data_IF_457115236810
#
_entry.id   IF_457115236810
#
_cell.length_a   1.000
_cell.length_b   1.000
_cell.length_c   1.000
_cell.angle_alpha   90.00
_cell.angle_beta   90.00
_cell.angle_gamma   90.00
#
_symmetry.space_group_name_H-M   'P 1'
#
loop_
_entity.id
_entity.type
_entity.pdbx_description
1 polymer ?
#
# COMPACT_ATOMS: atom_id res chain seq x y z
N UNK A 1 -14.94 -31.46 -33.25
CA UNK A 1 -15.79 -32.52 -32.42
C UNK A 1 -17.09 -32.46 -32.01
N UNK A 2 -17.90 -32.09 -32.72
CA UNK A 2 -18.79 -32.24 -33.44
C UNK A 2 -18.80 -33.81 -34.24
N UNK A 3 -19.76 -33.97 -33.53
CA UNK A 3 -20.90 -35.55 -33.73
C UNK A 3 -22.01 -35.20 -33.12
N UNK A 4 -23.15 -34.65 -33.32
CA UNK A 4 -24.71 -35.27 -33.27
C UNK A 4 -25.66 -34.88 -33.89
N UNK A 5 -25.43 -34.59 -35.40
CA UNK A 5 -26.35 -34.29 -36.23
C UNK A 5 -27.39 -35.72 -36.31
N UNK A 6 -27.60 -36.41 -35.89
CA UNK A 6 -28.33 -37.75 -36.21
C UNK A 6 -29.29 -38.35 -35.37
N UNK A 7 -29.86 -36.94 -34.75
CA UNK A 7 -31.23 -37.19 -33.83
C UNK A 7 -31.92 -35.54 -34.74
N UNK A 8 -31.46 -35.44 -34.77
CA UNK A 8 -32.32 -34.26 -36.23
C UNK A 8 -33.06 -34.69 -37.10
N UNK A 9 -32.52 -36.07 -37.66
CA UNK A 9 -33.00 -36.14 -38.64
C UNK A 9 -34.28 -37.44 -38.89
N UNK A 10 -34.40 -38.31 -37.46
CA UNK A 10 -35.41 -39.31 -37.92
C UNK A 10 -36.75 -38.72 -37.56
N UNK A 11 -37.33 -37.13 -37.02
CA UNK A 11 -38.42 -36.87 -36.87
C UNK A 11 -39.36 -35.98 -38.08
N UNK A 12 -38.55 -36.05 -39.41
CA UNK A 12 -39.11 -35.15 -39.98
C UNK A 12 -39.90 -36.06 -41.46
N UNK A 13 -40.09 -37.47 -41.25
CA UNK A 13 -40.84 -37.86 -42.47
C UNK A 13 -41.80 -38.71 -41.77
N UNK A 14 -42.75 -38.42 -41.53
CA UNK A 14 -43.98 -38.79 -42.13
C UNK A 14 -45.06 -37.84 -41.79
N UNK A 15 -45.92 -37.29 -42.66
CA UNK A 15 -47.47 -37.14 -42.80
C UNK A 15 -47.31 -35.99 -42.95
N UNK A 16 -47.47 -35.02 -44.13
CA UNK A 16 -47.83 -33.77 -44.39
C UNK A 16 -47.26 -33.86 -46.13
N UNK A 17 -48.36 -34.16 -47.06
CA UNK A 17 -49.47 -33.22 -47.61
C UNK A 17 -49.00 -32.18 -48.40
N UNK A 18 -49.60 -31.42 -49.52
CA UNK A 18 -50.51 -31.90 -50.94
C UNK A 18 -49.62 -31.50 -52.00
N UNK A 19 -50.03 -31.64 -53.11
CA UNK A 19 -50.05 -31.05 -54.46
C UNK A 19 -49.00 -31.38 -55.37
N UNK A 20 -49.03 -30.88 -56.82
CA UNK A 20 -49.66 -30.92 -57.45
C UNK A 20 -49.04 -30.83 -59.06
N UNK A 21 -49.64 -31.25 -60.54
CA UNK A 21 -49.35 -30.99 -61.76
C UNK A 21 -47.76 -31.68 -62.27
N UNK A 22 -47.44 -32.32 -63.65
CA UNK A 22 -48.17 -32.10 -64.39
C UNK A 22 -47.69 -32.95 -65.66
N UNK A 23 -48.24 -33.59 -66.56
CA UNK A 23 -47.91 -33.88 -67.94
C UNK A 23 -46.97 -34.61 -68.29
N UNK A 24 -47.25 -35.89 -69.20
CA UNK A 24 -46.71 -36.28 -70.99
C UNK A 24 -45.36 -37.34 -70.37
N UNK A 25 -44.76 -38.20 -70.77
CA UNK A 25 -45.17 -39.01 -72.06
C UNK A 25 -44.85 -40.24 -72.14
N UNK A 26 -45.85 -41.01 -73.24
CA UNK A 26 -45.02 -42.67 -73.85
C UNK A 26 -45.55 -43.74 -73.08
N UNK A 27 -45.81 -45.10 -74.37
CA UNK A 27 -46.55 -46.02 -74.10
C UNK A 27 -45.02 -46.76 -74.91
N UNK A 28 -44.82 -48.20 -75.15
CA UNK A 28 -45.65 -49.17 -75.59
C UNK A 28 -44.96 -50.46 -74.99
N UNK A 29 -46.71 -51.49 -74.62
CA UNK A 29 -47.41 -52.37 -75.27
C UNK A 29 -46.95 -53.90 -76.02
N UNK A 30 -47.24 -55.22 -76.23
CA UNK A 30 -48.72 -55.00 -76.00
C UNK A 30 -49.43 -56.56 -75.28
N UNK A 31 -50.35 -56.85 -75.50
CA UNK A 31 -51.17 -58.49 -75.17
C UNK A 31 -53.12 -58.44 -75.37
N UNK A 32 -53.20 -59.58 -75.46
CA UNK A 32 -54.81 -59.66 -75.66
C UNK A 32 -55.26 -61.14 -75.92
N UNK A 33 -56.55 -61.53 -75.64
CA UNK A 33 -57.70 -61.48 -75.43
C UNK A 33 -58.78 -62.15 -74.51
N UNK A 34 -59.91 -62.39 -74.19
CA UNK A 34 -60.44 -63.48 -73.33
C UNK A 34 -60.71 -64.62 -73.82
N UNK A 35 -62.10 -65.51 -73.91
CA UNK A 35 -63.44 -64.95 -72.91
C UNK A 35 -64.43 -65.81 -71.95
N UNK A 36 -65.17 -65.76 -71.95
CA UNK A 36 -66.73 -66.46 -71.46
C UNK A 36 -67.24 -66.53 -70.19
N UNK A 37 -68.53 -66.88 -69.93
CA UNK A 37 -69.72 -67.44 -68.80
C UNK A 37 -70.09 -68.99 -68.66
N UNK A 38 -71.12 -68.66 -67.30
CA UNK A 38 -71.90 -68.68 -67.31
C UNK A 38 -72.96 -68.17 -65.99
N UNK A 39 -73.83 -67.41 -66.19
CA UNK A 39 -74.99 -67.60 -64.85
C UNK A 39 -76.72 -67.48 -65.34
N UNK A 40 -77.15 -68.35 -64.62
CA UNK A 40 -78.99 -67.56 -64.88
C UNK A 40 -79.98 -68.91 -64.04
N UNK A 41 -80.93 -69.05 -63.82
CA UNK A 41 -82.43 -67.82 -63.93
C UNK A 41 -82.48 -67.38 -63.01
N UNK A 42 -83.39 -66.04 -63.28
CA UNK A 42 -84.94 -65.54 -62.78
C UNK A 42 -85.31 -65.69 -61.57
N UNK A 43 -85.80 -64.23 -60.88
CA UNK A 43 -87.20 -64.33 -60.93
C UNK A 43 -87.52 -62.61 -61.34
N UNK A 44 -88.79 -62.68 -62.10
CA UNK A 44 -89.38 -61.30 -62.20
C UNK A 44 -89.98 -60.32 -61.09
N UNK A 45 -90.25 -59.08 -61.46
CA UNK A 45 -90.85 -58.53 -60.73
C UNK A 45 -90.50 -56.66 -60.46
N UNK A 46 -91.33 -55.89 -60.91
CA UNK A 46 -91.30 -54.55 -61.15
C UNK A 46 -89.78 -53.64 -61.65
N UNK A 47 -90.32 -53.61 -62.82
CA UNK A 47 -89.42 -53.12 -63.77
C UNK A 47 -89.78 -51.29 -63.78
N UNK A 48 -90.60 -50.66 -62.94
CA UNK A 48 -91.32 -49.35 -63.30
C UNK A 48 -91.02 -48.55 -61.68
N UNK A 49 -90.61 -49.05 -60.70
CA UNK A 49 -90.04 -48.29 -59.14
C UNK A 49 -88.90 -48.05 -59.28
N UNK A 50 -88.00 -48.78 -60.42
CA UNK A 50 -86.52 -48.38 -59.95
C UNK A 50 -85.50 -47.25 -60.08
N UNK A 51 -86.56 -46.18 -61.15
CA UNK A 51 -85.71 -45.09 -61.80
C UNK A 51 -86.84 -44.50 -61.15
N UNK A 52 -87.95 -44.07 -60.59
CA UNK A 52 -88.31 -42.89 -59.45
C UNK A 52 -87.30 -42.85 -58.76
N UNK A 53 -87.34 -44.43 -57.60
CA UNK A 53 -86.46 -44.49 -56.62
C UNK A 53 -85.14 -43.93 -57.05
N UNK A 54 -84.63 -44.27 -57.93
CA UNK A 54 -82.93 -43.87 -58.26
C UNK A 54 -82.98 -42.03 -57.92
N UNK A 55 -83.97 -41.58 -59.27
CA UNK A 55 -84.10 -39.94 -58.85
C UNK A 55 -84.50 -39.64 -57.76
N UNK A 56 -85.58 -40.33 -56.71
CA UNK A 56 -85.61 -39.49 -55.53
C UNK A 56 -84.36 -39.57 -54.69
N UNK A 57 -83.77 -40.49 -54.57
CA UNK A 57 -82.52 -40.80 -53.55
C UNK A 57 -81.26 -40.00 -54.22
N UNK A 58 -81.34 -39.40 -55.28
CA UNK A 58 -80.24 -38.76 -56.16
C UNK A 58 -80.40 -37.99 -55.42
N UNK A 59 -81.93 -36.91 -55.86
CA UNK A 59 -82.42 -35.98 -55.27
C UNK A 59 -82.15 -35.56 -53.55
N UNK A 60 -82.28 -36.49 -52.99
CA UNK A 60 -82.54 -36.84 -51.44
C UNK A 60 -81.22 -36.34 -51.25
N UNK A 61 -80.15 -36.96 -51.41
CA UNK A 61 -78.97 -36.73 -51.22
C UNK A 61 -78.40 -35.75 -51.56
N UNK A 62 -78.08 -34.98 -52.92
CA UNK A 62 -78.05 -33.66 -53.34
C UNK A 62 -78.71 -32.70 -51.96
N UNK A 63 -79.53 -32.53 -51.19
CA UNK A 63 -80.50 -31.96 -50.78
C UNK A 63 -79.65 -32.40 -49.32
N UNK A 64 -79.42 -33.53 -48.73
CA UNK A 64 -78.75 -33.81 -47.79
C UNK A 64 -77.28 -33.30 -47.58
N UNK A 65 -76.55 -32.90 -48.93
CA UNK A 65 -75.04 -32.91 -49.20
C UNK A 65 -75.24 -31.46 -48.97
N UNK A 66 -76.53 -30.42 -49.64
CA UNK A 66 -76.99 -29.47 -49.38
C UNK A 66 -76.62 -28.43 -48.09
N UNK A 67 -77.56 -29.46 -47.04
CA UNK A 67 -77.74 -29.18 -45.95
C UNK A 67 -76.82 -29.60 -45.38
N UNK A 68 -75.82 -30.57 -44.94
CA UNK A 68 -74.41 -30.72 -44.36
C UNK A 68 -73.90 -29.63 -44.60
N UNK A 69 -73.64 -28.97 -45.89
CA UNK A 69 -72.54 -27.64 -46.60
C UNK A 69 -72.88 -26.67 -45.96
N UNK A 70 -74.57 -26.28 -45.83
CA UNK A 70 -75.08 -25.25 -44.89
C UNK A 70 -74.89 -25.18 -43.55
N UNK A 71 -74.94 -26.56 -42.74
CA UNK A 71 -74.88 -26.81 -41.74
C UNK A 71 -73.14 -26.54 -41.37
N UNK A 72 -72.42 -26.94 -41.76
CA UNK A 72 -70.98 -26.76 -41.92
C UNK A 72 -70.32 -25.31 -42.25
N UNK A 73 -71.43 -24.61 -43.33
CA UNK A 73 -70.83 -23.09 -43.45
C UNK A 73 -71.29 -22.26 -42.41
N UNK A 74 -72.45 -22.62 -41.90
CA UNK A 74 -73.27 -21.88 -40.14
C UNK A 74 -72.16 -22.15 -39.10
N UNK A 75 -71.66 -23.30 -39.14
CA UNK A 75 -70.58 -23.99 -37.78
C UNK A 75 -69.10 -23.32 -38.08
N UNK A 76 -68.65 -23.02 -39.54
CA UNK A 76 -67.02 -22.50 -39.51
C UNK A 76 -67.22 -21.22 -39.53
N UNK A 77 -68.20 -20.37 -40.16
CA UNK A 77 -69.00 -19.15 -39.56
C UNK A 77 -68.91 -18.96 -37.99
N UNK A 78 -69.45 -19.22 -37.46
CA UNK A 78 -69.59 -19.60 -35.85
C UNK A 78 -67.84 -19.78 -35.27
N UNK A 79 -67.65 -20.48 -35.09
CA UNK A 79 -66.02 -20.82 -35.06
C UNK A 79 -65.12 -19.66 -35.61
N UNK A 80 -65.23 -19.32 -36.71
CA UNK A 80 -64.08 -17.78 -37.06
C UNK A 80 -64.35 -16.82 -36.19
N UNK A 81 -65.94 -16.92 -36.21
CA UNK A 81 -66.18 -15.28 -35.41
C UNK A 81 -65.51 -15.20 -33.76
N UNK A 82 -65.70 -16.66 -33.02
CA UNK A 82 -64.97 -17.36 -31.73
C UNK A 82 -63.68 -16.99 -31.81
N UNK A 83 -62.55 -17.46 -32.53
CA UNK A 83 -60.87 -17.45 -33.17
C UNK A 83 -60.98 -16.56 -33.48
N UNK A 84 -61.61 -15.07 -34.24
CA UNK A 84 -61.02 -14.27 -34.40
C UNK A 84 -61.13 -13.26 -32.90
N UNK A 85 -62.32 -13.47 -31.93
CA UNK A 85 -61.99 -12.47 -31.24
C UNK A 85 -61.31 -13.11 -29.72
N UNK A 86 -60.96 -14.21 -30.16
CA UNK A 86 -59.88 -15.20 -29.00
C UNK A 86 -58.42 -14.18 -29.71
N UNK A 87 -58.09 -14.44 -30.99
CA UNK A 87 -57.08 -13.84 -31.79
C UNK A 87 -56.67 -12.35 -31.56
N UNK A 88 -57.85 -11.89 -31.37
CA UNK A 88 -58.15 -10.09 -30.67
C UNK A 88 -57.51 -9.46 -29.19
N UNK A 89 -58.16 -10.75 -28.82
CA UNK A 89 -57.99 -10.69 -27.17
C UNK A 89 -56.75 -11.01 -26.96
N UNK A 90 -56.05 -11.97 -27.31
CA UNK A 90 -54.50 -12.53 -27.10
C UNK A 90 -53.82 -11.03 -27.94
N UNK A 91 -53.76 -10.50 -28.41
CA UNK A 91 -53.09 -9.66 -29.12
C UNK A 91 -53.39 -8.52 -28.13
N UNK A 92 -54.54 -7.97 -28.02
CA UNK A 92 -54.53 -7.39 -26.57
C UNK A 92 -53.40 -7.55 -25.38
N UNK A 93 -53.93 -8.62 -24.99
CA UNK A 93 -53.14 -9.06 -23.85
C UNK A 93 -51.66 -9.19 -24.04
N UNK A 94 -50.72 -9.22 -25.15
CA UNK A 94 -49.79 -9.16 -25.52
C UNK A 94 -49.11 -7.78 -25.56
N UNK A 95 -50.19 -7.06 -25.68
CA UNK A 95 -49.65 -5.34 -26.27
C UNK A 95 -50.08 -4.74 -24.58
N UNK A 96 -50.77 -5.49 -23.99
CA UNK A 96 -50.70 -5.26 -22.47
C UNK A 96 -49.59 -5.55 -21.41
N UNK A 97 -49.09 -6.75 -22.16
CA UNK A 97 -47.42 -7.33 -21.79
C UNK A 97 -46.37 -6.63 -21.89
N UNK A 98 -46.90 -5.81 -23.21
CA UNK A 98 -45.67 -5.55 -23.69
C UNK A 98 -45.54 -3.85 -22.34
N UNK A 99 -46.79 -3.16 -22.44
CA UNK A 99 -46.51 -1.88 -21.95
C UNK A 99 -46.45 -2.34 -20.31
N UNK A 100 -46.17 -3.09 -19.47
CA UNK A 100 -45.81 -3.33 -18.20
C UNK A 100 -44.40 -3.90 -18.05
N UNK A 101 -43.85 -4.51 -19.27
CA UNK A 101 -42.51 -5.49 -19.42
C UNK A 101 -41.94 -4.14 -20.75
N UNK A 102 -41.28 -3.35 -19.73
CA UNK A 102 -40.38 -2.18 -20.12
C UNK A 102 -39.51 -1.50 -19.19
N UNK A 103 -38.09 -1.43 -19.99
CA UNK A 103 -36.88 -0.63 -19.25
C UNK A 103 -36.38 -2.16 -18.93
N UNK A 104 -35.81 -2.44 -17.54
CA UNK A 104 -35.35 -3.35 -16.93
C UNK A 104 -36.05 -4.35 -17.23
N UNK A 105 -36.81 -4.59 -17.48
CA UNK A 105 -38.44 -5.76 -17.75
C UNK A 105 -38.35 -6.53 -18.84
N UNK A 106 -38.01 -5.49 -20.07
CA UNK A 106 -38.04 -6.11 -21.09
C UNK A 106 -37.53 -6.86 -22.22
N UNK A 107 -36.27 -7.33 -21.65
CA UNK A 107 -35.87 -8.53 -21.73
C UNK A 107 -35.82 -9.81 -20.83
N UNK A 108 -36.73 -9.38 -19.79
CA UNK A 108 -36.48 -10.65 -18.71
C UNK A 108 -37.97 -11.64 -19.87
N UNK A 109 -36.95 -12.79 -18.94
CA UNK A 109 -37.19 -14.02 -19.75
C UNK A 109 -38.80 -14.66 -19.23
N UNK A 110 -39.48 -14.07 -18.15
CA UNK A 110 -40.99 -13.92 -17.84
C UNK A 110 -41.84 -13.75 -18.66
N UNK A 111 -41.27 -12.30 -19.03
CA UNK A 111 -42.14 -11.74 -20.41
C UNK A 111 -42.30 -12.34 -21.49
N UNK A 112 -41.41 -13.57 -22.44
CA UNK A 112 -41.41 -14.55 -23.35
C UNK A 112 -42.02 -15.71 -22.86
N UNK A 113 -42.10 -16.09 -21.63
CA UNK A 113 -43.19 -16.96 -20.80
C UNK A 113 -44.51 -16.60 -20.72
N UNK A 114 -45.13 -15.13 -20.75
CA UNK A 114 -46.56 -14.36 -20.19
C UNK A 114 -46.95 -14.73 -21.92
N UNK A 115 -45.76 -14.56 -22.93
CA UNK A 115 -46.26 -14.15 -24.08
C UNK A 115 -46.98 -15.67 -24.49
N UNK A 116 -45.99 -16.51 -24.21
CA UNK A 116 -46.26 -18.30 -24.91
C UNK A 116 -47.61 -18.67 -23.95
N UNK A 117 -47.89 -18.50 -22.69
CA UNK A 117 -49.22 -18.44 -22.22
C UNK A 117 -50.05 -17.97 -22.75
N UNK A 118 -49.94 -16.57 -22.83
CA UNK A 118 -51.19 -15.95 -23.54
C UNK A 118 -51.08 -16.70 -24.84
N UNK A 119 -50.47 -16.99 -25.90
CA UNK A 119 -50.58 -17.55 -26.94
C UNK A 119 -51.11 -19.08 -27.19
N UNK A 120 -50.88 -19.65 -25.73
CA UNK A 120 -51.34 -20.86 -25.44
C UNK A 120 -53.26 -21.32 -24.80
N UNK A 121 -53.63 -20.01 -24.65
CA UNK A 121 -55.03 -20.35 -24.04
C UNK A 121 -56.12 -20.29 -24.98
N UNK A 122 -57.08 -21.44 -24.54
CA UNK A 122 -58.13 -21.48 -25.09
C UNK A 122 -59.18 -21.16 -24.74
N UNK A 123 -59.53 -20.13 -24.18
CA UNK A 123 -60.75 -19.31 -24.17
C UNK A 123 -60.36 -18.21 -23.44
N UNK A 124 -61.42 -17.28 -23.27
CA UNK A 124 -61.44 -15.89 -22.63
C UNK A 124 -61.38 -15.45 -21.48
N UNK A 125 -62.20 -16.34 -20.69
CA UNK A 125 -61.77 -17.21 -19.20
C UNK A 125 -60.32 -17.20 -18.92
N UNK A 126 -59.76 -18.44 -19.70
CA UNK A 126 -58.17 -18.16 -19.39
C UNK A 126 -57.34 -16.94 -19.69
N UNK A 127 -57.63 -16.32 -20.74
CA UNK A 127 -56.81 -15.04 -20.69
C UNK A 127 -57.00 -13.59 -19.20
N UNK A 128 -58.07 -13.78 -18.97
CA UNK A 128 -58.63 -13.04 -18.03
C UNK A 128 -58.26 -13.30 -16.81
N UNK A 129 -57.70 -14.59 -16.43
CA UNK A 129 -57.17 -14.79 -15.45
C UNK A 129 -55.21 -14.45 -15.31
N UNK A 130 -54.99 -14.20 -16.52
CA UNK A 130 -53.59 -13.90 -16.56
C UNK A 130 -53.34 -12.00 -16.21
N UNK A 131 -53.12 -12.24 -14.84
CA UNK A 131 -52.90 -10.63 -14.12
C UNK A 131 -51.56 -10.06 -14.58
N UNK A 132 -51.03 -9.79 -15.94
CA UNK A 132 -50.12 -8.94 -16.53
C UNK A 132 -49.63 -8.24 -14.70
N UNK A 133 -50.51 -7.54 -15.01
CA UNK A 133 -49.94 -6.40 -13.88
C UNK A 133 -49.48 -6.69 -12.55
N UNK A 134 -49.78 -7.40 -12.31
CA UNK A 134 -49.45 -8.00 -10.56
C UNK A 134 -48.47 -9.04 -10.79
N UNK A 135 -47.94 -9.79 -11.91
CA UNK A 135 -47.01 -10.55 -12.02
C UNK A 135 -45.84 -9.32 -12.76
N UNK A 136 -46.17 -8.08 -13.70
CA UNK A 136 -44.76 -7.29 -13.60
C UNK A 136 -44.64 -6.53 -12.50
N UNK A 137 -45.56 -6.24 -11.35
CA UNK A 137 -45.08 -5.58 -9.87
C UNK A 137 -44.37 -6.55 -9.53
N UNK A 138 -45.03 -7.58 -8.70
CA UNK A 138 -44.39 -9.21 -8.31
C UNK A 138 -42.82 -8.88 -8.57
N UNK A 139 -42.63 -9.35 -10.52
CA UNK A 139 -41.23 -9.39 -10.68
C UNK A 139 -40.39 -8.05 -10.33
N UNK A 140 -41.08 -6.73 -10.50
CA UNK A 140 -40.25 -5.35 -9.93
C UNK A 140 -39.77 -5.70 -8.54
N UNK A 141 -40.54 -5.64 -7.40
CA UNK A 141 -39.99 -5.56 -6.41
C UNK A 141 -38.80 -6.84 -6.30
N UNK A 142 -38.90 -8.04 -6.93
CA UNK A 142 -37.98 -8.44 -7.02
C UNK A 142 -36.65 -8.44 -7.70
N UNK A 143 -36.47 -8.03 -8.89
CA UNK A 143 -35.52 -7.27 -9.05
C UNK A 143 -34.95 -6.26 -8.60
N UNK A 144 -35.69 -5.28 -7.83
CA UNK A 144 -35.34 -4.65 -6.47
C UNK A 144 -34.74 -4.97 -5.56
N UNK A 145 -35.20 -6.17 -4.75
CA UNK A 145 -34.48 -7.36 -3.83
C UNK A 145 -32.96 -7.74 -4.07
N UNK A 146 -33.07 -8.38 -5.41
CA UNK A 146 -31.80 -8.76 -6.15
C UNK A 146 -30.68 -7.72 -6.24
N UNK A 147 -30.97 -6.45 -6.88
CA UNK A 147 -30.21 -4.83 -6.39
C UNK A 147 -29.78 -4.94 -5.24
N UNK A 148 -30.65 -4.71 -4.24
CA UNK A 148 -30.44 -4.82 -2.89
C UNK A 148 -29.39 -5.93 -1.76
N UNK A 149 -29.77 -7.35 -2.30
CA UNK A 149 -28.66 -7.75 -2.07
C UNK A 149 -27.36 -7.87 -2.52
N UNK A 150 -27.15 -7.88 -4.09
CA UNK A 150 -26.28 -7.67 -4.41
C UNK A 150 -25.38 -6.47 -4.19
N UNK A 151 -25.84 -5.44 -4.31
CA UNK A 151 -25.05 -4.06 -3.77
C UNK A 151 -24.42 -4.29 -2.06
N UNK A 152 -25.37 -4.82 -1.40
CA UNK A 152 -24.92 -5.75 0.20
C UNK A 152 -23.77 -6.32 0.21
N UNK A 153 -23.68 -7.27 -0.86
CA UNK A 153 -22.98 -8.32 -0.78
C UNK A 153 -21.36 -7.38 -1.09
N UNK A 154 -21.33 -6.51 -2.22
CA UNK A 154 -20.18 -5.87 -2.81
C UNK A 154 -19.90 -5.07 -1.40
N UNK A 155 -20.72 -4.30 -1.09
CA UNK A 155 -20.33 -3.75 0.36
C UNK A 155 -19.76 -4.27 1.70
N UNK A 156 -20.25 -5.81 1.80
CA UNK A 156 -19.21 -6.43 2.50
C UNK A 156 -17.66 -7.20 1.57
N UNK A 157 -17.42 -6.96 0.79
CA UNK A 157 -16.37 -7.61 -0.21
C UNK A 157 -15.79 -6.49 0.10
N UNK A 158 -16.10 -5.19 -0.42
CA UNK A 158 -15.49 -3.90 -0.66
C UNK A 158 -14.78 -3.20 0.73
N UNK A 159 -15.66 -3.86 1.73
CA UNK A 159 -14.92 -3.54 3.55
C UNK A 159 -13.94 -4.49 3.85
N UNK A 160 -14.15 -5.72 3.58
CA UNK A 160 -13.51 -7.05 3.70
C UNK A 160 -11.94 -6.57 3.33
N UNK A 161 -11.96 -6.42 1.73
CA UNK A 161 -10.97 -6.14 1.03
C UNK A 161 -9.93 -4.52 1.66
N UNK A 162 -10.78 -3.64 2.15
CA UNK A 162 -10.30 -2.49 3.00
C UNK A 162 -9.74 -2.76 4.28
N UNK A 163 -10.19 -3.80 5.07
CA UNK A 163 -9.42 -4.45 6.34
C UNK A 163 -8.21 -5.02 5.80
N UNK A 164 -8.27 -6.09 4.93
CA UNK A 164 -7.33 -6.61 4.30
C UNK A 164 -5.85 -5.72 4.06
N UNK A 165 -6.43 -4.67 2.79
CA UNK A 165 -4.94 -4.17 2.71
C UNK A 165 -4.99 -3.11 3.86
N UNK A 166 -5.20 -2.46 4.48
CA UNK A 166 -5.02 -1.70 5.43
C UNK A 166 -4.56 -2.27 6.83
N UNK A 167 -4.74 -3.54 7.44
CA UNK A 167 -3.97 -4.89 7.78
C UNK A 167 -2.44 -5.32 7.35
N UNK A 168 -2.75 -5.42 5.83
CA UNK A 168 -1.34 -5.54 5.48
C UNK A 168 -0.12 -4.85 5.45
N UNK A 169 -0.33 -3.39 5.70
CA UNK A 169 0.75 -2.68 5.74
C UNK A 169 1.53 -3.17 6.74
N UNK A 170 0.51 -3.45 8.17
CA UNK A 170 1.13 -3.51 9.18
C UNK A 170 1.81 -4.88 8.90
N UNK A 171 1.20 -5.98 8.65
CA UNK A 171 1.46 -7.59 8.43
C UNK A 171 2.56 -7.69 7.77
N UNK A 172 3.39 -6.81 6.93
CA UNK A 172 4.60 -6.27 5.68
C UNK A 172 5.76 -5.94 6.82
N UNK A 173 5.52 -5.53 7.81
CA UNK A 173 6.93 -4.97 8.71
C UNK A 173 7.33 -5.98 9.14
N UNK A 174 8.59 -6.27 10.02
CA UNK A 174 9.41 -7.09 11.20
C UNK A 174 8.94 -6.65 12.23
N UNK A 175 7.74 -7.64 12.44
CA UNK A 175 6.68 -7.54 13.46
C UNK A 175 6.92 -8.44 14.90
N UNK A 176 7.45 -8.19 16.11
CA UNK A 176 7.26 -9.58 17.06
C UNK A 176 6.39 -10.23 17.05
N UNK A 177 6.51 -11.85 17.15
CA UNK A 177 5.73 -12.60 17.06
C UNK A 177 3.63 -12.35 18.13
N UNK A 178 4.09 -12.09 19.30
CA UNK A 178 3.14 -11.17 19.96
C UNK A 178 2.29 -10.22 18.81
N UNK A 179 2.66 -9.08 18.66
CA UNK A 179 1.99 -8.44 17.75
C UNK A 179 1.51 -9.18 16.39
N UNK A 180 2.44 -9.53 16.06
CA UNK A 180 1.89 -10.52 14.52
C UNK A 180 0.78 -10.85 14.87
N UNK A 181 0.32 -12.10 16.15
CA UNK A 181 0.00 -12.84 16.20
C UNK A 181 -1.96 -11.86 16.94
N UNK A 182 -2.05 -10.88 17.40
CA UNK A 182 -2.40 -9.97 18.04
C UNK A 182 -3.07 -9.71 16.48
N UNK A 183 -2.42 -8.64 16.03
CA UNK A 183 -3.25 -8.25 14.43
C UNK A 183 -4.10 -9.20 13.89
N UNK A 184 -3.34 -10.61 13.91
CA UNK A 184 -4.02 -11.23 12.59
C UNK A 184 -5.21 -11.96 13.75
N UNK A 185 -5.24 -12.09 14.69
CA UNK A 185 -6.88 -11.99 15.50
C UNK A 185 -7.69 -11.07 15.35
N UNK A 186 -7.11 -10.00 15.60
CA UNK A 186 -7.92 -8.72 15.11
C UNK A 186 -8.79 -8.64 13.93
N UNK A 187 -7.37 -8.48 12.88
CA UNK A 187 -7.92 -9.08 11.18
C UNK A 187 -9.44 -10.41 11.02
N UNK A 188 -8.89 -11.32 11.82
CA UNK A 188 -9.84 -12.66 11.72
C UNK A 188 -11.36 -12.02 12.21
N UNK A 189 -11.53 -11.31 13.28
CA UNK A 189 -12.42 -10.62 14.76
C UNK A 189 -13.26 -9.65 13.71
N UNK A 190 -12.63 -8.70 12.79
CA UNK A 190 -13.12 -7.91 12.17
C UNK A 190 -13.66 -8.34 10.98
N UNK A 191 -13.17 -9.71 10.29
CA UNK A 191 -13.57 -10.08 9.15
C UNK A 191 -14.88 -11.30 9.48
N UNK A 192 -15.11 -11.46 10.58
CA UNK A 192 -16.51 -12.00 11.34
C UNK A 192 -17.30 -11.12 11.57
N UNK A 193 -17.17 -9.72 12.33
CA UNK A 193 -18.24 -8.92 12.01
C UNK A 193 -18.38 -8.61 10.99
N UNK A 194 -18.02 -8.13 9.85
CA UNK A 194 -18.24 -8.09 8.49
C UNK A 194 -19.00 -9.14 7.80
N UNK A 195 -18.83 -10.49 8.30
CA UNK A 195 -19.70 -11.64 7.74
C UNK A 195 -21.07 -11.50 8.57
N UNK A 196 -20.78 -11.55 9.70
CA UNK A 196 -22.08 -11.65 9.87
C UNK A 196 -23.31 -10.37 10.27
N UNK A 197 -22.39 -9.37 9.65
CA UNK A 197 -23.48 -8.11 9.40
C UNK A 197 -24.34 -8.56 8.95
N UNK A 198 -25.83 -7.78 8.85
CA UNK A 198 -27.21 -8.27 8.56
C UNK A 198 -28.11 -6.52 7.18
N UNK A 199 -27.05 -5.73 7.46
CA UNK A 199 -27.30 -4.51 7.10
C UNK A 199 -26.43 -3.43 6.20
N UNK A 200 -26.45 -2.88 5.31
CA UNK A 200 -25.39 -1.72 4.82
C UNK A 200 -24.37 -1.24 6.01
N UNK A 201 -25.44 -0.71 6.25
CA UNK A 201 -25.26 0.04 7.60
C UNK A 201 -23.93 -0.47 8.82
N UNK A 202 -24.55 -1.49 9.16
CA UNK A 202 -23.73 -2.33 9.71
C UNK A 202 -22.60 -2.83 9.71
N UNK A 203 -22.71 -2.58 8.35
CA UNK A 203 -20.93 -3.06 7.51
C UNK A 203 -19.90 -1.67 7.62
N UNK A 204 -20.69 -0.54 6.98
CA UNK A 204 -19.98 0.35 7.50
C UNK A 204 -19.38 1.15 8.57
N UNK A 205 -19.98 0.87 9.57
CA UNK A 205 -19.84 1.12 11.25
C UNK A 205 -18.39 0.21 11.34
N UNK A 206 -18.37 -0.57 11.18
CA UNK A 206 -17.27 -1.53 11.21
C UNK A 206 -15.71 -1.03 10.90
N UNK A 207 -15.27 0.28 11.57
CA UNK A 207 -13.58 0.54 11.48
C UNK A 207 -12.78 0.16 11.73
N UNK A 208 -11.78 -0.52 10.92
CA UNK A 208 -10.35 -0.77 11.69
C UNK A 208 -9.25 -0.21 12.48
N UNK A 209 -9.65 1.16 11.82
CA UNK A 209 -8.65 2.32 11.95
C UNK A 209 -8.36 2.21 13.60
N UNK A 210 -9.42 2.19 14.92
CA UNK A 210 -8.98 2.59 16.22
C UNK A 210 -7.83 1.43 16.89
N UNK A 211 -8.04 -0.11 15.92
CA UNK A 211 -7.12 -1.17 16.64
C UNK A 211 -6.13 -1.41 15.51
N UNK A 212 -6.07 -0.85 14.60
CA UNK A 212 -4.65 -0.53 13.69
C UNK A 212 -3.63 0.68 14.32
N UNK A 213 -4.28 1.55 14.99
CA UNK A 213 -3.64 2.69 16.06
C UNK A 213 -2.84 2.09 16.94
N UNK A 214 -3.71 1.36 17.64
CA UNK A 214 -3.39 0.60 18.65
C UNK A 214 -1.92 -0.49 18.58
N UNK A 215 -2.46 -1.09 17.30
CA UNK A 215 -1.15 -2.37 17.08
C UNK A 215 0.12 -0.91 16.40
N UNK A 216 -0.12 -0.82 15.58
CA UNK A 216 1.47 0.48 15.22
C UNK A 216 1.58 1.10 16.46
N UNK A 217 1.30 1.71 17.15
CA UNK A 217 1.97 2.48 18.43
C UNK A 217 2.70 1.26 19.08
N UNK A 218 2.00 -0.11 19.53
CA UNK A 218 2.89 -1.12 20.04
C UNK A 218 4.00 -0.99 19.51
N UNK A 219 3.73 -1.11 18.13
CA UNK A 219 5.04 -1.64 17.50
C UNK A 219 5.92 -0.41 17.27
N UNK A 220 5.53 0.47 17.23
CA UNK A 220 6.32 2.10 17.46
C UNK A 220 7.31 1.51 18.73
N UNK A 221 6.63 1.30 19.56
CA UNK A 221 7.06 1.40 20.81
C UNK A 221 8.40 0.31 20.91
N UNK A 222 8.07 -0.96 20.55
CA UNK A 222 9.18 -2.05 20.03
C UNK A 222 10.44 -1.40 19.03
N UNK A 223 10.22 -0.88 18.25
CA UNK A 223 10.94 -0.07 17.34
C UNK A 223 12.42 1.01 18.51
N UNK A 224 11.26 1.36 19.41
CA UNK A 224 11.76 2.81 20.21
C UNK A 224 12.48 2.19 21.49
N UNK A 225 12.50 0.86 21.53
CA UNK A 225 13.04 -0.37 22.69
C UNK A 225 14.49 -1.07 22.40
N UNK A 226 14.43 -1.57 20.74
CA UNK A 226 15.19 -2.08 20.48
C UNK A 226 16.22 -1.13 20.04
N UNK A 227 16.07 0.13 19.65
CA UNK A 227 17.00 0.67 19.47
C UNK A 227 18.35 1.30 20.31
N UNK A 228 19.49 0.79 20.26
CA UNK A 228 20.49 0.46 21.51
C UNK A 228 20.56 1.92 21.90
N UNK A 229 20.71 2.97 21.52
CA UNK A 229 20.71 4.56 22.07
C UNK A 229 19.83 4.60 22.90
N UNK A 230 20.24 5.54 23.74
CA UNK A 230 19.05 6.05 25.22
C UNK A 230 17.69 6.94 24.65
N UNK A 231 18.32 7.45 23.31
CA UNK A 231 17.69 8.61 22.65
C UNK A 231 17.02 7.99 21.51
N UNK A 232 16.03 8.47 21.19
CA UNK A 232 15.57 7.96 19.49
C UNK A 232 15.13 9.85 18.67
N UNK A 233 15.37 9.83 17.34
CA UNK A 233 14.94 10.36 16.65
C UNK A 233 13.31 10.34 16.09
N UNK A 234 12.31 11.48 16.72
CA UNK A 234 11.07 11.39 15.81
C UNK A 234 10.94 12.04 14.97
N UNK A 235 10.27 11.36 13.66
CA UNK A 235 10.25 12.71 11.96
C UNK A 235 9.42 12.48 11.91
N UNK A 236 8.36 13.88 11.35
CA UNK A 236 7.49 13.55 11.05
C UNK A 236 7.33 14.89 9.46
N UNK A 237 7.15 14.14 8.73
CA UNK A 237 8.11 15.01 7.39
C UNK A 237 9.24 15.57 7.46
N UNK A 238 9.32 16.68 7.22
CA UNK A 238 10.73 17.85 7.36
C UNK A 238 11.13 17.89 8.84
N UNK A 239 10.20 17.66 9.95
CA UNK A 239 10.27 18.12 11.34
C UNK A 239 11.13 16.65 11.75
N UNK A 240 12.20 17.22 12.36
CA UNK A 240 13.09 16.13 13.25
C UNK A 240 13.49 16.91 14.47
N UNK A 241 13.24 15.90 15.71
CA UNK A 241 13.00 16.22 16.96
C UNK A 241 13.66 15.14 17.81
N UNK A 242 14.76 15.26 18.88
CA UNK A 242 15.24 14.34 19.32
C UNK A 242 14.96 14.09 21.06
N UNK A 243 14.20 12.60 21.38
CA UNK A 243 13.85 12.34 22.38
C UNK A 243 14.67 10.76 23.42
N UNK A 244 13.99 11.05 24.45
CA UNK A 244 14.28 9.71 25.29
C UNK A 244 13.46 9.11 24.82
N UNK A 245 13.44 7.52 24.88
CA UNK A 245 13.02 6.51 24.97
C UNK A 245 11.55 6.83 25.69
N UNK A 246 11.35 7.13 26.48
CA UNK A 246 10.30 7.29 27.15
C UNK A 246 9.51 8.42 26.53
N UNK A 247 9.95 9.80 26.72
CA UNK A 247 9.22 11.00 25.86
C UNK A 247 8.67 10.65 24.34
N UNK A 248 10.09 9.64 23.57
CA UNK A 248 9.10 9.16 22.53
C UNK A 248 7.74 8.74 22.56
N UNK A 249 8.06 7.40 23.25
CA UNK A 249 6.76 7.00 23.70
C UNK A 249 5.53 7.62 24.12
N UNK A 250 5.59 8.67 24.97
CA UNK A 250 4.73 9.60 25.58
C UNK A 250 3.96 10.31 24.20
N UNK A 251 5.16 11.30 23.20
CA UNK A 251 4.38 11.77 22.15
C UNK A 251 3.85 10.60 21.59
N UNK A 252 3.93 9.90 21.06
CA UNK A 252 3.53 8.80 20.14
C UNK A 252 2.10 8.14 21.06
N UNK A 253 1.80 8.53 22.33
CA UNK A 253 0.73 7.55 23.07
C UNK A 253 -0.53 8.55 23.05
N UNK A 254 -0.43 10.28 22.72
CA UNK A 254 -1.22 11.11 22.60
C UNK A 254 -1.80 11.27 20.94
N UNK A 255 -1.38 11.00 20.19
CA UNK A 255 -1.68 10.98 18.78
C UNK A 255 -2.92 9.70 18.56
N UNK A 256 -4.25 10.32 18.19
CA UNK A 256 -5.53 9.64 18.59
C UNK A 256 -6.20 9.81 16.78
N UNK A 257 -5.20 9.97 15.82
CA UNK A 257 -5.48 9.68 14.72
C UNK A 257 -4.59 8.74 14.14
N UNK A 258 -4.76 7.21 13.45
CA UNK A 258 -4.27 6.66 12.66
C UNK A 258 -3.58 6.98 11.26
N UNK A 259 -3.64 7.91 10.84
CA UNK A 259 -2.89 8.62 9.41
C UNK A 259 -2.01 9.84 9.81
N UNK A 260 -2.32 10.13 11.52
CA UNK A 260 -1.01 11.30 11.64
C UNK A 260 0.15 10.33 12.49
N UNK A 261 -0.23 9.45 13.06
CA UNK A 261 1.03 7.87 13.98
C UNK A 261 1.34 7.57 12.15
N UNK A 262 0.99 7.08 11.54
CA UNK A 262 1.40 6.72 10.24
C UNK A 262 2.85 7.64 9.73
N UNK A 263 2.80 8.85 9.48
CA UNK A 263 3.37 9.84 9.03
C UNK A 263 4.84 9.80 10.00
N UNK A 264 4.93 9.61 11.09
CA UNK A 264 5.98 9.41 12.06
C UNK A 264 7.33 8.23 11.63
N UNK A 265 8.37 8.59 11.46
CA UNK A 265 9.45 7.63 11.13
C UNK A 265 10.33 7.56 12.38
N UNK A 266 10.74 6.99 12.62
CA UNK A 266 11.73 6.36 14.06
C UNK A 266 13.06 5.92 13.69
N UNK A 267 13.67 7.06 13.57
CA UNK A 267 15.63 6.43 13.54
C UNK A 267 16.53 6.75 14.53
N UNK A 268 17.72 6.20 14.79
CA UNK A 268 18.66 6.09 15.94
C UNK A 268 19.44 7.61 16.01
N UNK A 269 19.55 7.81 17.41
CA UNK A 269 20.29 8.75 17.66
C UNK A 269 21.70 8.88 17.72
N UNK A 270 22.29 8.56 16.55
CA UNK A 270 23.89 8.22 17.22
C UNK A 270 24.49 9.79 16.94
N UNK A 271 24.87 9.96 17.86
CA UNK A 271 25.68 11.67 18.50
C UNK A 271 27.31 11.12 17.57
N UNK A 272 27.49 12.40 17.12
CA UNK A 272 28.58 12.75 16.45
C UNK A 272 28.99 14.38 16.71
N UNK A 273 30.32 14.20 16.98
CA UNK A 273 31.10 15.41 17.03
C UNK A 273 31.02 16.49 15.75
N UNK A 274 30.61 17.78 15.30
CA UNK A 274 30.79 18.88 14.80
C UNK A 274 32.01 19.91 15.60
N UNK A 275 32.81 20.06 14.54
CA UNK A 275 33.32 21.47 14.80
C UNK A 275 33.07 22.52 13.83
N UNK A 276 32.50 23.61 14.85
CA UNK A 276 32.22 25.21 14.03
C UNK A 276 32.65 25.92 14.58
N UNK A 277 33.15 27.18 13.64
CA UNK A 277 33.99 28.16 13.89
C UNK A 277 32.77 29.10 13.70
N UNK A 278 32.57 30.12 14.58
CA UNK A 278 31.16 30.98 14.95
C UNK A 278 31.53 32.38 15.88
N UNK A 279 30.80 33.31 15.18
CA UNK A 279 31.14 35.00 15.58
C UNK A 279 30.90 34.49 17.07
N UNK A 280 31.38 35.19 18.24
CA UNK A 280 30.97 35.04 19.26
C UNK A 280 29.66 35.18 20.07
N UNK A 281 29.49 36.28 19.07
CA UNK A 281 27.74 36.37 19.28
C UNK A 281 26.65 35.82 18.54
N UNK A 282 27.01 34.92 18.15
CA UNK A 282 26.18 33.55 17.55
C UNK A 282 26.62 32.69 18.72
N UNK A 283 27.09 32.55 19.78
CA UNK A 283 26.96 31.69 20.83
C UNK A 283 26.59 32.10 21.81
N UNK A 284 24.91 32.20 22.07
CA UNK A 284 24.08 33.03 23.01
C UNK A 284 24.37 31.96 24.04
N UNK A 285 24.75 32.79 25.41
CA UNK A 285 25.13 32.19 26.53
C UNK A 285 26.41 32.65 26.91
N UNK A 286 27.07 33.33 27.34
CA UNK A 286 28.29 34.46 27.26
C UNK A 286 29.60 33.45 27.90
N UNK A 287 29.13 32.39 28.27
CA UNK A 287 29.72 30.70 29.03
C UNK A 287 29.23 29.99 28.82
N UNK A 288 29.55 28.77 27.52
CA UNK A 288 29.37 27.76 27.36
C UNK A 288 30.36 26.99 27.44
N UNK A 289 29.71 25.80 28.78
CA UNK A 289 30.61 24.97 29.43
C UNK A 289 31.14 23.49 28.79
N UNK A 290 32.13 22.91 28.99
CA UNK A 290 31.89 21.26 28.13
C UNK A 290 30.39 20.63 29.00
N UNK A 291 29.87 20.03 28.55
CA UNK A 291 28.68 18.88 29.08
C UNK A 291 27.06 20.17 29.09
N UNK A 292 27.63 21.04 28.78
CA UNK A 292 26.02 22.04 28.24
C UNK A 292 25.12 21.50 27.21
N UNK A 293 24.07 21.33 27.24
CA UNK A 293 22.99 20.69 26.67
C UNK A 293 22.70 22.07 25.72
N UNK A 294 22.69 22.36 24.69
CA UNK A 294 22.26 23.19 23.52
C UNK A 294 21.29 23.14 22.80
N UNK A 295 20.47 24.07 21.90
CA UNK A 295 19.83 23.92 20.63
C UNK A 295 20.86 24.73 19.53
N UNK A 296 20.58 24.56 18.32
CA UNK A 296 21.82 24.71 17.38
C UNK A 296 20.14 25.93 15.77
N UNK A 297 19.96 27.14 15.77
CA UNK A 297 19.33 27.42 14.68
C UNK A 297 20.03 28.12 13.48
N UNK A 298 19.20 28.44 12.08
CA UNK A 298 19.65 28.62 11.35
C UNK A 298 19.13 30.06 11.06
N UNK A 299 19.70 31.37 11.19
CA UNK A 299 19.45 32.48 10.30
C UNK A 299 19.29 32.54 8.69
N UNK A 300 18.04 32.10 7.87
CA UNK A 300 18.17 31.95 6.62
C UNK A 300 17.86 33.26 6.17
N UNK A 301 17.06 34.08 6.45
CA UNK A 301 16.87 35.60 6.15
C UNK A 301 16.90 36.38 7.39
N UNK A 302 16.66 37.58 7.47
CA UNK A 302 17.38 38.54 8.04
C UNK A 302 16.02 38.16 9.15
N UNK A 303 14.86 37.83 8.63
CA UNK A 303 14.02 37.71 9.64
C UNK A 303 13.33 36.33 10.26
N UNK A 304 13.65 35.51 9.59
CA UNK A 304 13.66 33.79 9.57
C UNK A 304 14.67 33.00 10.38
N UNK A 305 14.38 32.60 11.36
CA UNK A 305 14.88 31.64 12.05
C UNK A 305 14.85 30.60 11.75
N UNK A 306 15.28 29.80 11.41
CA UNK A 306 14.92 28.08 11.55
C UNK A 306 15.73 27.18 12.66
N UNK A 307 14.94 26.36 13.25
CA UNK A 307 15.14 25.41 14.32
C UNK A 307 15.98 24.16 13.59
N UNK A 308 17.41 23.93 13.80
CA UNK A 308 18.35 22.73 13.00
C UNK A 308 18.55 21.62 13.77
N UNK A 309 18.51 22.13 15.29
CA UNK A 309 18.80 21.02 16.42
C UNK A 309 18.36 21.08 17.04
N UNK A 310 17.13 20.58 18.19
CA UNK A 310 16.33 20.51 19.02
C UNK A 310 17.31 20.15 20.69
N UNK A 311 18.78 19.15 20.64
CA UNK A 311 19.12 18.98 21.05
C UNK A 311 20.29 18.75 20.81
N UNK A 312 21.86 19.12 21.15
CA UNK A 312 22.84 19.09 21.26
C UNK A 312 23.79 19.20 22.89
N UNK A 313 25.35 18.45 22.73
CA UNK A 313 26.06 18.85 23.95
C UNK A 313 27.09 19.90 23.44
N UNK A 314 27.67 20.38 24.16
CA UNK A 314 29.18 21.37 24.04
C UNK A 314 30.27 20.37 24.42
N UNK A 315 30.90 19.81 23.81
CA UNK A 315 32.10 19.08 23.72
C UNK A 315 33.37 20.05 24.52
N UNK A 316 33.73 21.27 23.73
CA UNK A 316 34.54 22.02 23.59
C UNK A 316 34.43 23.38 23.37
N UNK A 317 34.71 24.48 23.96
CA UNK A 317 34.86 25.41 23.04
C UNK A 317 36.34 26.42 23.10
N UNK A 318 36.50 26.75 22.34
CA UNK A 318 38.34 27.48 22.28
C UNK A 318 38.26 28.85 21.42
N UNK A 319 38.57 30.10 22.26
CA UNK A 319 38.76 31.14 21.55
C UNK A 319 40.02 31.11 20.59
N UNK A 320 39.59 31.98 19.48
CA UNK A 320 40.53 31.63 18.33
C UNK A 320 40.81 33.30 18.25
N UNK A 321 41.99 33.27 18.94
CA UNK A 321 43.29 34.48 19.35
C UNK A 321 43.84 34.49 18.19
N UNK A 322 44.42 35.11 17.06
CA UNK A 322 45.31 35.33 16.03
C UNK A 322 46.54 34.87 15.84
N UNK A 323 47.15 35.14 17.26
CA UNK A 323 48.33 34.56 17.66
C UNK A 323 48.58 33.81 18.59
N UNK A 324 47.96 32.83 18.55
CA UNK A 324 47.94 31.30 19.29
C UNK A 324 48.93 30.88 18.71
N UNK A 325 50.77 30.58 18.89
CA UNK A 325 51.43 29.64 18.91
C UNK A 325 51.37 28.43 20.14
N UNK A 326 51.25 27.11 19.97
CA UNK A 326 51.35 26.04 20.36
C UNK A 326 52.62 25.18 20.31
N UNK A 327 53.54 24.84 21.20
CA UNK A 327 54.62 23.95 21.29
C UNK A 327 54.03 22.41 21.41
N UNK A 328 53.87 21.93 20.14
CA UNK A 328 53.51 20.70 19.98
C UNK A 328 54.66 19.95 20.30
N UNK A 329 54.73 18.42 21.19
CA UNK A 329 56.00 18.02 21.55
C UNK A 329 55.27 16.16 20.83
N UNK A 330 55.52 15.80 19.71
CA UNK A 330 55.24 14.50 19.76
C UNK A 330 56.53 13.85 20.66
N UNK A 331 56.69 12.64 21.27
CA UNK A 331 57.26 11.45 21.43
C UNK A 331 57.57 10.26 20.59
N UNK A 332 58.22 10.33 19.87
CA UNK A 332 57.89 8.98 18.88
C UNK A 332 59.09 8.08 20.12
N UNK A 333 58.71 6.48 19.70
CA UNK A 333 59.27 5.72 20.85
C UNK A 333 59.64 4.33 19.79
N UNK A 334 60.92 4.43 19.07
CA UNK A 334 60.98 3.12 18.80
C UNK A 334 61.63 2.04 19.37
N UNK A 335 61.40 0.83 19.90
CA UNK A 335 61.78 -0.32 20.97
C UNK A 335 62.82 -1.56 19.76
N UNK A 336 63.64 -1.66 19.81
CA UNK A 336 64.53 -2.74 19.02
C UNK A 336 64.78 -3.79 19.93
N UNK A 337 64.93 -5.24 19.78
CA UNK A 337 65.09 -5.93 20.84
C UNK A 337 66.66 -7.43 20.10
N UNK A 338 67.36 -7.18 21.13
CA UNK A 338 68.31 -7.97 20.75
C UNK A 338 69.00 -9.14 21.93
N UNK A 339 69.60 -10.08 21.67
CA UNK A 339 69.94 -10.85 22.81
C UNK A 339 71.34 -11.73 22.78
N UNK A 340 72.52 -11.55 23.20
CA UNK A 340 73.49 -12.87 23.55
C UNK A 340 74.79 -12.18 24.72
N UNK A 341 75.38 -12.87 25.49
CA UNK A 341 75.60 -12.78 26.97
C UNK A 341 76.88 -12.41 27.46
N UNK A 342 77.60 -11.16 27.88
CA UNK A 342 78.61 -11.70 29.12
C UNK A 342 78.75 -10.15 29.65
N UNK A 343 79.32 -9.47 31.24
CA UNK A 343 78.97 -8.41 31.58
C UNK A 343 80.29 -7.51 31.61
N UNK A 344 80.36 -6.29 31.97
CA UNK A 344 81.15 -5.29 32.42
C UNK A 344 80.49 -4.28 32.07
N UNK A 345 80.86 -3.27 33.42
CA UNK A 345 80.02 -1.94 33.57
C UNK A 345 80.87 -0.55 33.24
N UNK A 346 80.12 0.30 32.19
CA UNK A 346 80.56 1.29 32.50
C UNK A 346 79.29 2.64 32.49
N UNK A 347 79.48 3.87 32.56
CA UNK A 347 78.37 5.00 31.95
C UNK A 347 79.15 6.31 31.76
N UNK A 348 78.62 6.71 30.47
CA UNK A 348 79.04 7.76 29.83
C UNK A 348 77.95 9.01 29.28
N UNK A 349 77.88 9.90 30.03
CA UNK A 349 76.68 11.35 29.56
C UNK A 349 77.46 12.12 28.63
N UNK A 350 76.90 12.02 27.40
CA UNK A 350 76.86 13.27 26.09
C UNK A 350 76.37 14.14 26.18
N UNK A 351 76.43 15.13 25.87
CA UNK A 351 75.38 16.31 25.70
C UNK A 351 76.19 17.28 23.96
N UNK A 352 75.61 17.10 22.75
CA UNK A 352 76.03 17.72 21.48
C UNK A 352 74.12 18.83 21.67
N UNK A 353 75.08 19.98 21.49
CA UNK A 353 73.88 20.83 20.63
C UNK A 353 74.80 21.30 19.18
N UNK A 354 73.69 20.96 18.16
CA UNK A 354 74.10 21.44 17.01
C UNK A 354 72.81 22.20 16.31
N UNK A 355 73.12 23.53 15.67
CA UNK A 355 72.52 24.48 15.04
C UNK A 355 72.59 25.07 14.13
N UNK A 356 72.14 24.04 12.80
CA UNK A 356 71.84 24.54 11.71
C UNK A 356 70.30 25.76 11.27
N UNK A 357 70.93 26.69 11.79
CA UNK A 357 69.73 27.62 11.29
C UNK A 357 69.15 28.37 12.38
N UNK A 358 68.32 29.44 12.76
CA UNK A 358 67.85 30.32 13.59
C UNK A 358 67.00 29.90 14.86
N UNK A 359 67.06 28.33 15.06
CA UNK A 359 66.25 28.04 16.03
C UNK A 359 67.09 26.64 16.43
N UNK A 360 67.19 27.08 17.94
CA UNK A 360 68.08 26.23 19.16
C UNK A 360 67.21 24.95 18.85
N UNK A 361 68.07 23.72 17.86
CA UNK A 361 67.69 22.17 18.65
C UNK A 361 68.14 21.79 19.98
N UNK A 362 67.74 21.42 20.93
CA UNK A 362 68.32 21.20 21.70
C UNK A 362 68.16 19.26 22.09
N UNK A 363 69.33 18.73 21.75
CA UNK A 363 69.24 17.25 21.43
C UNK A 363 69.38 17.08 22.92
N UNK A 364 68.27 16.13 23.44
CA UNK A 364 68.43 15.93 25.07
C UNK A 364 68.36 13.89 25.41
N UNK A 365 69.46 13.93 24.63
CA UNK A 365 70.01 11.82 25.03
C UNK A 365 70.51 11.16 26.25
N UNK A 366 68.87 10.40 27.18
CA UNK A 366 69.19 9.99 28.26
C UNK A 366 69.38 8.89 27.97
N UNK A 367 70.43 7.94 27.78
CA UNK A 367 70.68 6.86 27.48
C UNK A 367 70.61 6.15 28.71
N UNK A 368 69.14 5.58 29.17
CA UNK A 368 69.68 4.91 30.42
C UNK A 368 69.56 3.09 30.16
N UNK A 369 70.84 2.47 29.92
CA UNK A 369 71.13 1.31 29.95
C UNK A 369 71.11 0.42 31.27
N UNK A 370 69.95 -0.14 31.30
CA UNK A 370 69.67 -1.11 32.63
C UNK A 370 69.53 -1.99 32.41
N UNK A 371 70.57 -3.44 32.50
CA UNK A 371 70.23 -4.49 32.64
C UNK A 371 71.21 -5.56 33.27
N UNK A 372 70.34 -6.48 34.12
CA UNK A 372 70.71 -7.39 34.63
C UNK A 372 70.64 -8.84 33.70
N UNK A 373 71.31 -9.99 34.18
CA UNK A 373 71.80 -10.79 33.74
C UNK A 373 70.57 -11.86 33.17
N UNK A 374 70.06 -11.69 32.17
CA UNK A 374 68.59 -12.45 31.62
C UNK A 374 68.78 -11.35 30.33
N UNK A 375 69.38 -11.33 29.18
CA UNK A 375 69.90 -10.20 28.23
C UNK A 375 68.84 -10.57 27.25
N UNK A 376 67.93 -9.63 27.67
CA UNK A 376 67.74 -9.06 26.19
C UNK A 376 67.72 -7.51 26.34
N UNK A 377 68.35 -7.40 25.08
CA UNK A 377 68.72 -5.65 24.81
C UNK A 377 67.19 -5.32 24.16
N UNK A 378 66.53 -4.21 24.97
CA UNK A 378 65.50 -3.26 24.58
C UNK A 378 66.03 -1.81 24.42
N UNK A 379 67.16 -1.74 22.93
CA UNK A 379 67.00 -0.14 22.46
C UNK A 379 65.55 0.72 22.53
N UNK A 380 64.95 1.46 23.76
CA UNK A 380 64.22 2.15 23.61
C UNK A 380 64.75 3.45 22.87
N UNK A 381 64.50 3.72 21.58
CA UNK A 381 64.86 5.48 21.51
C UNK A 381 63.44 6.08 21.16
N UNK A 382 63.40 6.88 22.45
CA UNK A 382 62.46 7.95 22.49
C UNK A 382 62.86 9.39 22.38
N UNK A 383 62.98 9.62 20.63
CA UNK A 383 62.92 10.87 21.09
C UNK A 383 61.61 11.41 20.48
N UNK A 384 61.81 13.45 21.96
CA UNK A 384 60.55 14.13 21.78
C UNK A 384 61.07 15.43 20.58
N UNK A 385 60.04 15.30 20.02
CA UNK A 385 59.87 16.97 18.55
C UNK A 385 58.97 17.75 19.46
N UNK A 386 59.67 19.00 19.85
CA UNK A 386 58.80 20.18 20.12
C UNK A 386 59.02 21.13 19.35
N UNK A 387 58.09 21.33 18.58
CA UNK A 387 57.65 21.99 17.36
C UNK A 387 56.42 23.35 17.68
N UNK A 388 56.85 24.52 17.03
CA UNK A 388 55.75 25.51 17.25
C UNK A 388 54.97 25.35 16.04
N UNK A 389 53.14 25.38 16.34
CA UNK A 389 52.44 25.17 15.10
C UNK A 389 51.64 26.41 15.29
N UNK A 390 51.14 27.14 14.64
CA UNK A 390 50.27 27.74 14.62
C UNK A 390 48.52 27.44 15.20
N UNK A 391 47.91 27.97 16.18
CA UNK A 391 47.07 27.09 16.40
C UNK A 391 45.69 26.93 15.13
N UNK A 392 45.84 28.08 14.34
CA UNK A 392 44.30 27.84 13.55
C UNK A 392 45.04 26.90 12.59
N UNK A 393 46.27 26.22 12.61
CA UNK A 393 46.77 25.11 11.62
C UNK A 393 46.24 23.06 12.35
N UNK A 394 46.62 23.40 13.72
CA UNK A 394 46.28 22.35 14.32
C UNK A 394 44.51 22.54 14.26
N UNK A 395 44.19 23.04 14.48
CA UNK A 395 42.25 23.20 15.00
C UNK A 395 41.80 23.22 13.53
N UNK A 396 42.62 23.16 12.10
CA UNK A 396 41.95 23.18 10.78
C UNK A 396 42.18 21.07 10.69
N UNK A 397 43.04 20.79 11.33
CA UNK A 397 43.46 19.35 11.48
C UNK A 397 42.83 18.33 12.09
N UNK A 398 42.32 18.96 13.59
CA UNK A 398 41.24 18.37 14.03
C UNK A 398 39.78 18.41 14.05
N UNK A 399 40.07 19.66 13.10
CA UNK A 399 38.27 19.94 11.97
C UNK A 399 38.30 18.43 10.84
N UNK A 400 39.31 18.61 10.26
CA UNK A 400 39.61 17.54 9.16
C UNK A 400 39.95 16.26 9.75
N UNK A 401 39.65 15.90 10.92
CA UNK A 401 40.14 14.44 11.81
C UNK A 401 41.50 13.81 11.02
N UNK A 402 42.61 14.77 10.89
CA UNK A 402 43.98 14.15 10.51
C UNK A 402 44.88 14.78 11.30
N UNK A 403 44.81 14.34 12.54
CA UNK A 403 45.78 14.41 13.60
C UNK A 403 45.35 12.74 14.75
N UNK A 404 46.98 12.00 14.60
CA UNK A 404 47.32 10.84 15.04
C UNK A 404 46.77 10.69 16.75
N UNK A 405 47.68 11.64 17.24
CA UNK A 405 47.09 11.94 18.94
C UNK A 405 45.97 12.95 19.30
N UNK A 406 45.01 12.83 18.68
CA UNK A 406 43.57 13.55 18.82
C UNK A 406 43.50 14.21 20.35
N UNK A 407 43.64 13.27 21.56
CA UNK A 407 43.21 13.08 22.64
C UNK A 407 44.42 14.22 23.31
N UNK A 408 46.07 13.96 23.20
CA UNK A 408 47.02 14.74 23.68
C UNK A 408 46.94 16.20 23.25
N UNK A 409 46.40 16.46 22.08
CA UNK A 409 46.06 17.96 21.68
C UNK A 409 45.04 18.24 22.32
N UNK A 410 43.79 17.83 22.81
CA UNK A 410 42.40 18.56 23.14
C UNK A 410 43.07 18.65 24.73
N UNK A 411 44.10 18.21 25.22
CA UNK A 411 44.69 18.21 26.98
C UNK A 411 45.61 19.30 26.66
N UNK A 412 46.33 19.85 25.90
CA UNK A 412 46.79 21.13 25.87
C UNK A 412 46.13 22.07 25.30
N UNK A 413 44.83 22.10 24.34
CA UNK A 413 43.76 23.03 24.23
C UNK A 413 42.81 23.34 25.53
N UNK A 414 42.65 22.22 26.58
CA UNK A 414 42.42 22.70 27.91
C UNK A 414 42.78 22.77 29.00
N UNK A 415 44.45 22.74 28.48
CA UNK A 415 45.15 24.11 29.66
C UNK A 415 45.13 25.64 29.00
N UNK A 416 45.09 25.59 27.98
CA UNK A 416 44.72 26.73 27.10
C UNK A 416 43.13 27.71 27.60
N UNK A 417 42.76 26.47 27.83
CA UNK A 417 40.86 27.15 27.97
C UNK A 417 41.29 27.40 29.72
N UNK A 418 41.53 27.01 30.30
CA UNK A 418 41.21 27.30 31.93
C UNK A 418 42.18 28.70 31.97
N UNK A 419 43.24 29.56 31.19
CA UNK A 419 43.29 30.91 31.70
C UNK A 419 42.52 31.55 30.81
N UNK A 420 41.50 31.73 30.17
CA UNK A 420 41.77 32.69 29.31
C UNK A 420 39.86 32.96 29.68
N UNK A 421 39.04 31.95 29.88
CA UNK A 421 37.70 31.51 29.62
C UNK A 421 37.33 32.43 31.16
N UNK A 422 38.06 31.60 32.11
CA UNK A 422 38.08 31.36 33.31
C UNK A 422 38.10 32.96 34.27
N UNK A 423 39.14 33.47 33.03
CA UNK A 423 39.20 35.32 34.09
C UNK A 423 37.77 36.15 33.05
N UNK A 424 37.68 35.67 31.88
CA UNK A 424 36.41 36.77 31.81
C UNK A 424 34.93 36.03 32.57
N UNK A 425 34.96 34.54 32.81
CA UNK A 425 33.71 34.77 33.52
C UNK A 425 33.75 34.92 35.21
N UNK A 426 34.91 35.01 35.88
CA UNK A 426 35.35 35.29 37.20
C UNK A 426 35.09 36.72 37.51
N UNK A 427 35.29 37.53 36.44
CA UNK A 427 35.46 39.23 36.34
C UNK A 427 34.23 39.54 35.50
N UNK A 428 33.19 38.33 34.99
CA UNK A 428 32.09 38.96 34.87
C UNK A 428 32.31 40.53 33.15
N UNK A 429 33.66 40.43 33.00
CA UNK A 429 34.08 40.96 31.64
C UNK A 429 33.85 40.74 30.64
N UNK A 430 32.65 41.15 29.32
CA UNK A 430 32.84 41.05 28.06
C UNK A 430 34.14 41.67 27.70
N UNK A 431 35.59 41.10 27.72
CA UNK A 431 36.30 42.03 27.26
C UNK A 431 36.77 41.37 25.74
N UNK A 432 36.17 40.63 25.07
CA UNK A 432 36.59 40.35 24.06
C UNK A 432 35.47 40.54 23.08
N UNK A 433 36.00 41.13 21.77
CA UNK A 433 34.90 41.47 20.51
C UNK A 433 33.60 40.64 20.10
N UNK A 434 32.37 41.12 20.14
CA UNK A 434 31.57 40.24 19.57
C UNK A 434 32.05 39.51 18.44
N UNK A 435 32.62 40.08 17.21
CA UNK A 435 32.79 39.31 15.91
C UNK A 435 34.51 38.35 15.93
N UNK A 436 34.83 38.46 17.26
CA UNK A 436 35.99 37.41 17.71
C UNK A 436 35.74 36.10 17.25
N UNK A 437 35.92 35.20 16.61
CA UNK A 437 35.83 34.26 16.14
C UNK A 437 36.15 32.43 17.67
N UNK A 438 35.24 31.93 17.37
CA UNK A 438 35.10 30.74 18.35
C UNK A 438 34.83 29.48 18.38
N UNK A 439 36.03 28.48 18.13
CA UNK A 439 35.75 27.20 17.78
C UNK A 439 34.76 26.34 19.17
N UNK A 440 33.53 25.97 18.48
CA UNK A 440 32.55 25.50 19.15
C UNK A 440 32.72 24.10 19.09
N UNK A 441 33.16 22.96 19.43
CA UNK A 441 32.82 21.39 19.34
C UNK A 441 31.60 21.19 20.05
N UNK A 442 30.54 20.80 19.03
CA UNK A 442 29.20 20.09 19.68
C UNK A 442 29.52 18.62 19.30
N UNK A 443 28.53 18.19 20.25
CA UNK A 443 27.84 16.88 20.16
C UNK A 443 26.50 16.81 19.39
N UNK A 444 25.66 16.45 18.21
CA UNK A 444 24.95 16.39 17.71
C UNK A 444 24.51 14.93 16.70
N UNK A 445 23.57 14.58 16.93
CA UNK A 445 22.68 13.65 16.36
C UNK A 445 23.02 13.86 14.84
N UNK A 446 24.08 12.67 14.29
CA UNK A 446 24.55 12.43 12.47
C UNK A 446 23.07 13.20 11.35
N UNK A 447 22.18 12.74 11.79
CA UNK A 447 20.97 13.31 10.48
C UNK A 447 20.75 14.90 10.92
N UNK A 448 21.32 15.65 11.87
CA UNK A 448 21.15 17.05 11.60
C UNK A 448 23.01 17.44 11.26
N UNK A 449 23.75 17.02 10.65
CA UNK A 449 25.20 17.28 10.03
C UNK A 449 25.03 18.02 9.35
N UNK A 450 24.32 17.15 7.95
CA UNK A 450 24.26 17.92 6.99
C UNK A 450 23.48 19.72 6.95
N UNK A 451 22.48 19.40 7.73
CA UNK A 451 21.61 20.85 8.14
C UNK A 451 22.49 21.74 8.52
N UNK A 452 22.80 21.16 9.84
CA UNK A 452 24.04 22.49 9.89
C UNK A 452 25.75 22.68 9.38
N UNK A 453 25.84 21.74 8.34
CA UNK A 453 27.14 22.33 7.41
C UNK A 453 26.89 23.12 6.46
N UNK A 454 25.30 22.93 5.97
CA UNK A 454 24.34 23.67 4.97
C UNK A 454 24.30 25.39 5.80
N UNK A 455 24.15 25.34 6.61
CA UNK A 455 24.20 26.61 7.44
C UNK A 455 25.24 27.57 8.19
N UNK A 456 26.20 26.84 8.24
CA UNK A 456 27.34 26.83 9.01
C UNK A 456 27.68 28.48 9.29
N UNK A 457 27.73 29.55 8.81
CA UNK A 457 28.05 30.53 8.66
C UNK A 457 26.98 31.40 8.77
N UNK A 458 25.77 31.42 9.34
CA UNK A 458 24.55 31.80 9.95
C UNK A 458 23.55 31.10 11.14
N UNK A 459 24.40 29.83 11.68
CA UNK A 459 24.36 29.59 12.64
C UNK A 459 23.83 30.43 13.75
N UNK A 460 23.41 29.73 14.95
CA UNK A 460 23.15 30.34 16.68
C UNK A 460 23.10 29.02 17.39
N UNK A 461 23.54 29.08 17.95
CA UNK A 461 24.18 28.13 19.46
C UNK A 461 23.55 28.87 20.45
N UNK A 462 22.54 28.28 21.32
CA UNK A 462 21.86 28.20 22.58
C UNK A 462 22.08 27.72 23.30
N UNK A 463 22.26 27.72 24.89
CA UNK A 463 22.15 27.20 26.06
C UNK A 463 20.86 27.04 26.10
N UNK A 464 20.12 25.52 26.83
CA UNK A 464 19.31 25.23 27.48
C UNK A 464 19.12 25.63 28.68
N UNK A 465 18.60 26.33 29.43
CA UNK A 465 18.66 26.43 30.60
C UNK A 465 17.10 25.49 30.86
N UNK A 466 17.04 24.83 32.05
CA UNK A 466 16.00 23.69 32.73
C UNK A 466 15.89 24.06 34.17
#
# INVERSE_FOLDING_TARGET
MAEDIEEKIRRLRELGRVSVEEKEEKAPGPGVPGPSSPRKPSRLGKLRERERRKRIIIGASIIAVVLIAVIIGVYTTYQNRAAKQLQEAKLAKVKEVNKYFTGELENDPMKAQLINQINQAKSIEELEKIDVKAIAEQRKAQLEQERLQREFQQAKETKLLEIEQSFGLLLSQPLPADIKSEAVQILNQLKEKVNSAKTKDEVALIDPNPYLLELWRKYYYYLIDNIPTQKVILKKGTEKSIYTKAEAKYVLSKITDFTELLQYTIEKAEMVQVALILPREQVNGAFLSSGDKIKIFAQINSTTIQKIADEGYVNMVLFLSDSGVISVSESQQETKKIETSSETSYSDQHSEAYAPGDQPISYQQSVDESHSTSQSSSQTISASYTYNVALNEILKAIAANKIAAADEVKEQLARYKWKLFDLEQNMGLLATEPSAKVLVIVEVPAEFVEDILKYKDALYITKIVG
#
